data_IF_258241067423
#
_entry.id   IF_258241067423
#
_cell.length_a   1.000
_cell.length_b   1.000
_cell.length_c   1.000
_cell.angle_alpha   90.00
_cell.angle_beta   90.00
_cell.angle_gamma   90.00
#
_symmetry.space_group_name_H-M   'P 1'
#
loop_
_entity.id
_entity.type
_entity.pdbx_description
1 polymer ?
#
# COMPACT_ATOMS: atom_id res chain seq x y z
N UNK A 1 -16.44 7.03 -1.85
CA UNK A 1 -16.07 7.68 -2.55
C UNK A 1 -14.68 7.04 -2.96
N UNK A 2 -14.54 6.63 -4.21
CA UNK A 2 -13.44 6.56 -5.60
C UNK A 2 -12.34 5.38 -4.38
N UNK A 3 -12.97 4.37 -4.01
CA UNK A 3 -12.77 3.49 -2.88
C UNK A 3 -11.53 2.53 -3.20
N UNK A 4 -10.87 2.33 -4.80
CA UNK A 4 -10.21 1.12 -4.91
C UNK A 4 -8.85 1.12 -4.38
N UNK A 5 -8.11 2.34 -3.97
CA UNK A 5 -7.30 2.21 -3.29
C UNK A 5 -6.87 2.60 -1.54
N UNK A 6 -8.23 2.50 -1.53
CA UNK A 6 -8.47 2.27 0.36
C UNK A 6 -7.60 1.26 1.01
N UNK A 7 -7.99 0.20 0.36
CA UNK A 7 -6.99 -1.12 1.13
C UNK A 7 -5.99 -0.98 1.40
N UNK A 8 -5.35 -0.68 0.20
CA UNK A 8 -3.98 -0.25 -0.06
C UNK A 8 -3.30 0.88 0.99
N UNK A 9 -4.03 1.96 1.58
CA UNK A 9 -3.85 2.52 1.97
C UNK A 9 -3.85 1.71 3.54
N UNK A 10 -4.85 1.47 3.69
CA UNK A 10 -5.41 0.67 5.30
C UNK A 10 -3.78 -0.43 5.36
N UNK A 11 -3.47 -1.08 4.74
CA UNK A 11 -2.71 -2.33 4.50
C UNK A 11 -1.41 -1.68 5.22
N UNK A 12 -1.07 -0.11 4.30
CA UNK A 12 0.08 0.82 4.73
C UNK A 12 0.69 1.05 6.05
N UNK A 13 -0.78 1.74 7.00
CA UNK A 13 -0.85 2.24 7.60
C UNK A 13 -0.83 0.84 8.80
N UNK A 14 -1.00 0.29 8.35
CA UNK A 14 -0.93 -0.73 9.61
C UNK A 14 0.61 -1.65 9.52
N UNK A 15 1.17 -1.58 8.69
CA UNK A 15 1.99 -2.28 8.43
C UNK A 15 3.15 -0.87 8.75
N UNK A 16 2.80 0.23 8.93
CA UNK A 16 3.65 1.79 9.34
C UNK A 16 3.55 1.43 10.97
N UNK A 17 2.49 1.18 11.21
CA UNK A 17 2.32 1.13 12.75
C UNK A 17 2.94 -0.14 13.35
N UNK A 18 3.35 -1.61 12.67
CA UNK A 18 4.31 -2.11 13.17
C UNK A 18 5.17 -1.80 13.00
N UNK A 19 5.91 -0.81 12.03
CA UNK A 19 7.48 -1.08 12.04
C UNK A 19 8.07 -0.21 12.69
N UNK A 20 9.30 -0.22 12.78
CA UNK A 20 10.18 0.36 13.72
C UNK A 20 10.35 1.91 13.54
N UNK A 21 10.40 2.22 12.79
CA UNK A 21 10.61 4.18 12.27
C UNK A 21 8.83 4.56 13.41
N UNK A 22 7.94 4.08 13.72
CA UNK A 22 7.25 4.53 14.30
C UNK A 22 7.05 4.06 15.78
N UNK A 23 7.65 2.78 15.70
CA UNK A 23 7.60 1.92 17.31
C UNK A 23 8.54 2.06 17.99
N UNK A 24 10.09 2.21 17.26
CA UNK A 24 11.08 2.84 17.70
C UNK A 24 11.35 5.05 18.01
N UNK A 25 11.27 4.94 16.65
CA UNK A 25 11.38 6.50 17.04
C UNK A 25 10.41 7.54 17.04
N UNK A 26 8.94 7.26 17.19
CA UNK A 26 8.10 8.08 17.40
C UNK A 26 7.34 8.82 16.44
N UNK A 27 7.96 8.45 15.14
CA UNK A 27 7.98 9.31 14.15
C UNK A 27 6.52 8.92 13.49
N UNK A 28 5.81 9.89 12.54
CA UNK A 28 4.65 10.07 12.01
C UNK A 28 4.85 9.41 10.97
N UNK A 29 4.03 8.50 10.78
CA UNK A 29 4.03 7.53 9.55
C UNK A 29 3.86 7.79 8.39
N UNK A 30 3.65 9.18 7.76
CA UNK A 30 3.76 10.24 6.81
C UNK A 30 5.56 10.54 6.98
N UNK A 31 6.30 10.63 8.12
CA UNK A 31 7.43 11.23 7.81
C UNK A 31 8.51 9.61 7.72
N UNK A 32 7.91 8.61 7.98
CA UNK A 32 8.65 7.71 8.15
C UNK A 32 8.78 6.91 6.63
N UNK A 33 7.45 7.19 5.96
CA UNK A 33 7.61 6.93 4.72
C UNK A 33 8.49 8.20 3.46
N UNK A 34 8.64 9.33 4.29
CA UNK A 34 9.65 9.80 3.51
C UNK A 34 11.36 10.18 3.85
N UNK A 35 11.61 9.73 5.11
CA UNK A 35 12.93 10.22 5.49
C UNK A 35 12.97 8.48 5.70
N UNK A 36 12.63 7.49 6.39
CA UNK A 36 13.00 6.52 6.99
C UNK A 36 12.48 5.07 5.98
N UNK A 37 12.44 5.04 4.50
CA UNK A 37 12.46 4.15 3.52
C UNK A 37 13.23 2.71 3.67
N UNK A 38 14.17 2.97 4.04
CA UNK A 38 15.26 1.97 4.16
C UNK A 38 15.20 1.42 5.47
N UNK A 39 14.69 1.80 6.32
CA UNK A 39 14.44 1.01 7.74
C UNK A 39 12.85 0.73 7.56
N UNK A 40 12.28 0.69 6.65
CA UNK A 40 11.01 -0.22 6.77
C UNK A 40 11.18 -1.09 6.06
N UNK A 41 10.39 -2.71 6.77
CA UNK A 41 10.38 -3.75 5.92
C UNK A 41 9.69 -3.76 4.42
N UNK A 42 10.07 -4.76 3.84
CA UNK A 42 10.15 -4.80 2.75
C UNK A 42 8.75 -5.15 2.03
N UNK A 43 7.60 -5.70 2.90
CA UNK A 43 5.88 -5.61 2.90
C UNK A 43 5.35 -4.11 2.78
N UNK A 44 6.03 -3.10 4.26
CA UNK A 44 5.90 -1.75 4.05
C UNK A 44 6.35 -1.07 2.41
N UNK A 45 7.39 -1.46 2.02
CA UNK A 45 8.00 -0.94 1.04
C UNK A 45 7.30 -1.21 -0.27
N UNK A 46 6.74 -2.20 -0.23
CA UNK A 46 5.85 -3.15 -1.24
C UNK A 46 4.23 -2.46 -1.49
N UNK A 47 3.45 -2.69 -0.52
CA UNK A 47 2.45 -1.85 -0.52
C UNK A 47 2.72 -0.38 -0.35
N UNK A 48 3.19 0.94 -0.21
CA UNK A 48 3.95 1.63 -0.61
C UNK A 48 4.17 1.92 -2.37
N UNK A 49 4.77 1.41 -2.68
CA UNK A 49 4.58 1.38 -4.61
C UNK A 49 3.48 0.77 -4.85
N UNK A 50 2.56 -0.66 -4.25
CA UNK A 50 1.46 -0.31 -5.05
C UNK A 50 0.68 0.72 -4.79
N UNK A 51 0.41 1.45 -3.15
CA UNK A 51 -0.47 2.13 -3.72
C UNK A 51 -0.13 3.45 -4.15
N UNK A 52 1.25 3.97 -4.56
CA UNK A 52 1.36 5.13 -5.54
C UNK A 52 0.90 4.74 -6.87
N UNK A 53 1.27 3.39 -7.41
CA UNK A 53 1.04 2.72 -8.58
C UNK A 53 -0.67 2.94 -8.61
N UNK A 54 -1.16 2.44 -7.44
CA UNK A 54 -2.76 3.03 -7.54
C UNK A 54 -3.31 4.11 -7.80
N UNK A 55 -2.69 5.17 -6.93
CA UNK A 55 -3.72 6.50 -7.45
C UNK A 55 -2.59 7.05 -8.47
N UNK A 56 -1.58 6.62 -9.01
CA UNK A 56 -1.40 7.21 -10.18
C UNK A 56 -2.16 6.74 -11.17
N UNK A 57 -2.87 5.67 -11.35
CA UNK A 57 -3.68 4.73 -12.15
C UNK A 57 -4.96 5.33 -12.28
N UNK A 58 -5.67 5.87 -10.69
CA UNK A 58 -6.92 6.49 -10.23
C UNK A 58 -6.66 7.78 -11.53
N UNK A 59 -5.38 8.58 -11.64
CA UNK A 59 -5.27 9.82 -11.95
C UNK A 59 -4.93 9.34 -13.65
N UNK A 60 -4.37 8.71 -14.03
CA UNK A 60 -4.56 7.89 -15.53
C UNK A 60 -5.83 8.15 -16.35
N UNK A 61 -6.01 9.36 -16.86
CA UNK A 61 -7.59 9.21 -17.76
C UNK A 61 -7.20 8.05 -18.81
N UNK A 62 -6.32 7.47 -19.60
CA UNK A 62 -6.13 6.04 -20.18
C UNK A 62 -6.49 5.11 -19.25
N UNK A 63 -6.59 4.70 -18.12
CA UNK A 63 -6.89 3.86 -17.53
C UNK A 63 -7.96 3.59 -17.10
N UNK A 64 -8.62 4.75 -16.84
CA UNK A 64 -9.98 5.08 -16.90
C UNK A 64 -11.18 4.23 -17.56
N UNK A 65 -10.61 4.16 -18.96
CA UNK A 65 -11.64 3.25 -19.69
C UNK A 65 -11.55 2.14 -19.69
N UNK A 66 -10.53 1.31 -18.85
CA UNK A 66 -10.04 -0.04 -18.99
C UNK A 66 -10.36 -0.70 -17.32
N UNK A 67 -10.69 0.12 -16.30
CA UNK A 67 -10.41 -0.01 -15.20
C UNK A 67 -9.43 -0.03 -14.09
N UNK A 68 -8.98 0.27 -13.15
CA UNK A 68 -7.67 0.63 -12.13
C UNK A 68 -7.28 -0.70 -11.50
N UNK A 69 -6.76 -1.45 -12.71
CA UNK A 69 -6.06 -2.79 -12.00
C UNK A 69 -5.79 -3.02 -10.77
N UNK A 70 -4.90 -2.20 -10.12
CA UNK A 70 -3.88 -2.50 -9.13
C UNK A 70 -5.15 -1.98 -7.92
N UNK A 71 -6.36 -1.17 -8.02
CA UNK A 71 -6.69 -0.80 -6.76
C UNK A 71 -8.64 -1.62 -6.65
N UNK A 72 -8.34 -2.19 -8.05
CA UNK A 72 -9.38 -3.26 -7.86
C UNK A 72 -8.93 -5.12 -7.41
N UNK A 73 -8.11 -5.43 -7.67
CA UNK A 73 -7.42 -6.40 -7.56
C UNK A 73 -6.63 -6.86 -5.71
N UNK A 74 -6.45 -5.80 -5.53
CA UNK A 74 -5.59 -5.68 -3.78
C UNK A 74 -6.83 -5.84 -2.68
N UNK A 75 -7.22 -7.55 -2.41
CA UNK A 75 -8.08 -7.28 -1.35
C UNK A 75 -6.44 -7.27 -0.35
N UNK A 76 -6.83 -6.71 1.05
CA UNK A 76 -6.31 -6.81 2.04
C UNK A 76 -6.89 -7.16 3.07
N UNK A 77 -6.37 -8.10 3.69
CA UNK A 77 -6.85 -9.34 4.93
C UNK A 77 -6.06 -9.35 5.87
N UNK A 78 -6.16 -8.53 6.97
CA UNK A 78 -5.47 -8.11 8.42
C UNK A 78 -4.83 -9.91 9.03
N UNK A 79 -3.72 -10.55 8.13
CA UNK A 79 -3.53 -11.53 8.54
C UNK A 79 -4.41 -12.60 9.24
N UNK A 80 -4.28 -13.31 8.40
CA UNK A 80 -4.24 -15.48 8.54
C UNK A 80 -4.20 -16.09 7.38
N UNK A 81 -2.86 -16.55 6.93
CA UNK A 81 -2.96 -17.43 5.97
C UNK A 81 -3.06 -17.22 4.24
N UNK A 82 -2.03 -17.10 3.68
CA UNK A 82 -1.46 -17.80 2.37
C UNK A 82 -1.72 -16.39 1.16
N UNK A 83 -0.67 -15.76 0.98
CA UNK A 83 -0.30 -15.32 -0.72
C UNK A 83 -0.33 -16.81 -1.31
N UNK A 84 -1.87 -17.31 -1.70
CA UNK A 84 -1.58 -17.43 -3.44
C UNK A 84 -1.80 -16.54 -4.66
N UNK A 85 -0.65 -16.47 -5.24
CA UNK A 85 -0.96 -15.79 -6.87
C UNK A 85 -1.79 -16.61 -7.54
N UNK A 86 -3.41 -16.00 -7.90
CA UNK A 86 -3.91 -16.02 -9.56
C UNK A 86 -2.58 -14.90 -10.41
N UNK A 87 -2.08 -15.03 -11.57
CA UNK A 87 -2.34 -15.59 -12.59
C UNK A 87 -1.94 -16.23 -13.90
N UNK A 88 -2.42 -17.03 -14.85
CA UNK A 88 -2.44 -17.16 -15.94
C UNK A 88 -3.37 -16.28 -16.50
#
# INVERSE_FOLDING_TARGET
MASSCQNLVAALKDCLMKSDCVMKQGNLPSDCLKHHVDDLPEECRSLRKATFECKRGMLDMRKRMRGNIVGSQFEYTSQDRKQTPPIP
#
